data_IF_507502529852
#
_entry.id   IF_507502529852
#
_cell.length_a   1.000
_cell.length_b   1.000
_cell.length_c   1.000
_cell.angle_alpha   90.00
_cell.angle_beta   90.00
_cell.angle_gamma   90.00
#
_symmetry.space_group_name_H-M   'P 1'
#
loop_
_entity.id
_entity.type
_entity.pdbx_description
1 polymer ?
#
# COMPACT_ATOMS: atom_id res chain seq x y z
N UNK A 1 9.36 -9.07 24.41
CA UNK A 1 10.97 -8.79 24.85
C UNK A 1 11.22 -7.26 24.79
N UNK A 2 12.66 -6.77 25.72
CA UNK A 2 12.82 -5.64 25.56
C UNK A 2 13.00 -4.72 24.20
N UNK A 3 12.41 -4.14 23.49
CA UNK A 3 13.12 -3.69 22.05
C UNK A 3 14.11 -2.47 22.83
N UNK A 4 14.15 -1.75 24.01
CA UNK A 4 15.12 -0.79 24.34
C UNK A 4 16.71 -0.55 23.98
N UNK A 5 17.18 -1.93 23.82
CA UNK A 5 18.55 -2.35 23.69
C UNK A 5 18.79 -2.09 21.84
N UNK A 6 17.70 -2.63 21.33
CA UNK A 6 17.91 -2.94 19.92
C UNK A 6 17.48 -1.36 19.34
N UNK A 7 16.38 -0.06 19.68
CA UNK A 7 16.19 1.23 19.57
C UNK A 7 17.02 1.71 19.43
N UNK A 8 18.06 1.78 20.94
CA UNK A 8 19.14 2.28 20.72
C UNK A 8 20.34 2.14 19.57
N UNK A 9 20.72 1.12 19.51
CA UNK A 9 21.16 0.48 18.57
C UNK A 9 21.41 1.35 17.33
N UNK A 10 19.84 1.05 16.85
CA UNK A 10 19.20 1.74 15.35
C UNK A 10 19.15 3.48 15.42
N UNK A 11 19.07 3.94 16.35
CA UNK A 11 19.03 5.32 16.33
C UNK A 11 20.79 5.59 16.37
N UNK A 12 21.87 4.85 16.94
CA UNK A 12 22.84 5.32 16.97
C UNK A 12 23.21 4.63 15.21
N UNK A 13 23.34 3.70 14.68
CA UNK A 13 23.52 3.83 13.45
C UNK A 13 22.96 4.50 12.35
N UNK A 14 21.56 4.94 12.47
CA UNK A 14 20.98 6.06 11.68
C UNK A 14 21.82 7.57 12.41
N UNK A 15 22.32 8.30 13.39
CA UNK A 15 23.17 9.27 13.49
C UNK A 15 24.29 8.78 12.31
N UNK A 16 25.07 7.83 12.60
CA UNK A 16 26.18 7.62 12.09
C UNK A 16 26.38 7.33 10.75
N UNK A 17 25.24 7.21 10.07
CA UNK A 17 25.08 7.64 8.59
C UNK A 17 24.87 8.54 8.19
N UNK A 18 23.90 9.45 9.03
CA UNK A 18 23.72 10.96 8.88
C UNK A 18 25.24 11.98 8.85
N UNK A 19 25.88 11.24 9.77
CA UNK A 19 27.56 11.81 9.90
C UNK A 19 28.05 11.76 8.79
N UNK A 20 27.79 11.51 7.93
CA UNK A 20 28.40 11.08 5.97
C UNK A 20 27.63 11.75 5.67
N UNK A 21 26.78 12.46 5.53
CA UNK A 21 26.17 13.17 4.77
C UNK A 21 26.21 14.52 4.33
N UNK A 22 26.29 15.32 3.52
CA UNK A 22 27.01 16.59 3.27
C UNK A 22 26.07 17.62 3.32
N UNK A 23 24.77 17.34 3.46
CA UNK A 23 23.74 18.10 2.85
C UNK A 23 23.42 19.31 4.45
N UNK A 24 23.73 19.00 5.44
CA UNK A 24 23.47 20.21 6.70
C UNK A 24 21.84 20.26 7.28
N UNK A 25 21.47 18.72 6.47
CA UNK A 25 19.81 18.35 6.88
C UNK A 25 19.70 18.00 8.04
N UNK A 26 21.12 17.23 8.81
CA UNK A 26 21.21 15.98 9.61
C UNK A 26 20.65 16.62 10.95
N UNK A 27 21.09 17.85 11.65
CA UNK A 27 20.28 18.16 13.16
C UNK A 27 19.28 18.17 13.31
N UNK A 28 18.38 18.96 12.15
CA UNK A 28 16.86 18.86 12.40
C UNK A 28 16.39 17.40 12.22
N UNK A 29 16.49 16.41 10.89
CA UNK A 29 16.33 14.95 11.24
C UNK A 29 17.03 13.93 12.43
N UNK A 30 18.23 14.68 13.47
CA UNK A 30 18.06 13.75 14.29
C UNK A 30 17.49 14.34 15.63
N UNK A 31 17.16 15.53 15.32
CA UNK A 31 16.29 16.01 16.60
C UNK A 31 14.72 15.63 16.21
N UNK A 32 14.44 15.42 14.89
CA UNK A 32 13.14 15.01 15.18
C UNK A 32 12.49 13.28 15.68
N UNK A 33 13.82 12.50 15.27
CA UNK A 33 14.17 11.27 15.45
C UNK A 33 14.32 11.24 17.37
N UNK A 34 14.69 12.26 17.89
CA UNK A 34 15.11 11.89 19.39
C UNK A 34 14.16 12.80 19.79
N UNK A 35 13.01 13.66 19.44
CA UNK A 35 11.99 14.29 19.92
C UNK A 35 10.91 13.30 19.69
N UNK A 36 10.78 11.85 19.01
CA UNK A 36 9.74 10.89 18.28
C UNK A 36 9.77 10.00 19.92
N UNK A 37 11.86 9.58 19.45
CA UNK A 37 11.90 8.56 20.85
C UNK A 37 11.82 9.09 22.30
N UNK A 38 11.85 10.14 22.65
CA UNK A 38 11.80 10.66 24.13
C UNK A 38 10.00 10.45 24.29
N UNK A 39 9.03 10.68 23.53
CA UNK A 39 8.11 10.85 24.11
C UNK A 39 7.33 9.69 24.72
N UNK A 40 6.77 10.07 25.85
CA UNK A 40 6.21 9.03 27.22
C UNK A 40 4.96 8.76 26.38
N UNK A 41 4.02 8.86 25.29
CA UNK A 41 2.96 8.30 25.21
C UNK A 41 3.01 7.14 23.64
N UNK A 42 4.20 7.40 22.98
CA UNK A 42 4.43 6.65 22.44
C UNK A 42 4.87 5.01 22.99
N UNK A 43 4.95 3.67 22.31
CA UNK A 43 4.80 2.79 23.15
C UNK A 43 6.43 2.48 22.23
N UNK A 44 7.45 1.80 22.64
CA UNK A 44 8.52 1.13 22.49
C UNK A 44 8.43 0.44 20.93
N UNK A 45 7.35 -0.41 20.87
CA UNK A 45 7.08 -1.14 19.42
C UNK A 45 6.93 -0.09 18.03
N UNK A 46 6.03 1.20 18.45
CA UNK A 46 5.99 2.49 17.58
C UNK A 46 7.25 2.85 17.31
N UNK A 47 8.20 3.28 18.63
CA UNK A 47 9.38 3.93 18.51
C UNK A 47 10.22 2.42 17.88
N UNK A 48 10.15 1.42 18.28
CA UNK A 48 11.34 0.91 17.12
C UNK A 48 10.75 0.45 15.46
N UNK A 49 9.28 1.01 15.59
CA UNK A 49 8.99 0.74 14.08
C UNK A 49 9.36 2.31 13.26
N UNK A 50 9.62 3.03 14.30
CA UNK A 50 9.08 4.74 13.64
C UNK A 50 11.01 4.54 13.06
N UNK A 51 11.71 3.76 13.81
CA UNK A 51 13.39 4.26 13.59
C UNK A 51 13.19 3.10 11.68
N UNK A 52 12.74 1.93 12.09
CA UNK A 52 12.92 1.18 10.96
C UNK A 52 12.58 1.79 9.42
N UNK A 53 11.33 2.53 10.15
CA UNK A 53 11.01 3.95 8.77
C UNK A 53 12.07 4.62 7.97
N UNK A 54 12.72 4.95 8.94
CA UNK A 54 14.05 5.85 8.90
C UNK A 54 15.07 5.75 8.85
N UNK A 55 15.33 4.11 8.25
CA UNK A 55 16.40 3.15 8.35
C UNK A 55 17.67 3.96 7.59
N UNK A 56 17.15 4.55 6.82
CA UNK A 56 18.00 5.13 5.22
C UNK A 56 17.59 6.67 5.63
N UNK A 57 17.78 7.55 6.48
CA UNK A 57 17.34 8.92 6.19
C UNK A 57 17.72 10.24 5.33
N UNK A 58 19.43 9.82 4.38
CA UNK A 58 19.65 10.35 3.59
C UNK A 58 19.65 9.77 2.14
N UNK A 59 18.84 8.88 2.25
CA UNK A 59 18.20 8.64 0.81
C UNK A 59 16.83 9.29 0.41
N UNK A 60 16.93 9.96 -0.88
CA UNK A 60 16.13 10.89 -1.30
C UNK A 60 14.60 9.51 -1.60
N UNK A 61 13.94 8.99 -0.88
CA UNK A 61 12.59 8.51 -0.76
C UNK A 61 11.78 8.96 -1.35
N UNK A 62 10.80 8.79 -2.68
CA UNK A 62 9.54 9.09 -3.12
C UNK A 62 8.60 8.98 -2.48
N UNK A 63 8.76 9.42 -0.93
CA UNK A 63 7.27 9.48 -0.10
C UNK A 63 7.86 9.72 0.87
N UNK A 64 6.50 10.77 1.68
CA UNK A 64 7.25 11.07 3.33
C UNK A 64 6.39 10.29 4.17
N UNK A 65 6.75 9.97 5.35
CA UNK A 65 6.34 9.64 6.89
C UNK A 65 5.92 10.68 7.68
N UNK A 66 4.66 10.63 7.99
CA UNK A 66 4.31 11.20 9.32
C UNK A 66 3.70 10.38 10.35
N UNK A 67 4.29 10.08 11.38
CA UNK A 67 3.38 9.58 12.74
C UNK A 67 2.45 10.43 12.93
N UNK A 68 1.16 9.26 14.04
CA UNK A 68 0.26 9.93 14.13
C UNK A 68 -0.66 10.97 13.72
N UNK A 69 -0.69 10.82 12.14
CA UNK A 69 -1.54 11.89 11.42
C UNK A 69 -2.91 11.62 11.55
N UNK A 70 -3.86 12.45 11.85
CA UNK A 70 -4.73 12.79 12.29
C UNK A 70 -5.66 13.02 10.83
N UNK A 71 -6.38 12.33 10.54
CA UNK A 71 -7.29 12.41 9.08
C UNK A 71 -8.64 12.68 9.35
N UNK A 72 -9.34 13.18 8.52
CA UNK A 72 -10.87 13.14 8.64
C UNK A 72 -11.41 13.11 7.03
N UNK A 73 -12.46 11.89 7.19
CA UNK A 73 -12.97 11.33 6.65
C UNK A 73 -13.79 11.20 6.14
N UNK A 74 -15.03 10.62 4.95
CA UNK A 74 -16.59 10.92 5.41
C UNK A 74 -16.51 9.15 5.98
N UNK A 75 -17.70 9.07 6.69
CA UNK A 75 -18.33 7.94 7.00
C UNK A 75 -19.02 6.97 6.32
N UNK A 76 -18.54 6.73 5.20
CA UNK A 76 -19.45 5.43 4.28
C UNK A 76 -19.92 4.25 5.27
N UNK A 77 -19.18 3.81 6.11
CA UNK A 77 -19.69 2.70 7.12
C UNK A 77 -21.56 2.46 7.17
N UNK A 78 -21.80 3.86 7.65
CA UNK A 78 -22.94 3.66 8.35
C UNK A 78 -23.56 5.28 8.08
N UNK A 79 -23.32 5.89 7.37
CA UNK A 79 -23.52 7.39 7.57
C UNK A 79 -23.92 8.41 8.75
N UNK A 80 -23.36 7.60 9.37
CA UNK A 80 -24.14 8.25 11.14
C UNK A 80 -23.82 9.85 11.09
N UNK A 81 -22.63 10.06 10.77
CA UNK A 81 -21.93 12.03 10.81
C UNK A 81 -21.48 12.10 9.10
N UNK A 82 -21.13 13.44 8.77
CA UNK A 82 -20.43 14.02 8.09
C UNK A 82 -19.04 13.08 7.14
N UNK A 83 -18.29 13.23 8.22
CA UNK A 83 -16.79 13.01 8.44
C UNK A 83 -16.29 12.62 9.96
N UNK A 84 -15.41 11.89 10.08
CA UNK A 84 -14.76 10.98 11.19
C UNK A 84 -13.60 11.54 11.20
N UNK A 85 -12.94 11.52 12.49
CA UNK A 85 -11.66 12.15 12.48
C UNK A 85 -10.54 10.38 12.65
N UNK A 86 -9.94 10.35 12.16
CA UNK A 86 -9.17 8.78 12.88
C UNK A 86 -7.39 9.52 12.62
N UNK A 87 -7.03 8.92 14.12
CA UNK A 87 -5.32 9.08 14.02
C UNK A 87 -4.67 7.89 12.98
N UNK A 88 -3.64 7.53 12.64
CA UNK A 88 -2.81 6.98 11.68
C UNK A 88 -1.67 6.90 12.43
N UNK A 89 -1.28 5.60 13.03
CA UNK A 89 0.00 5.54 13.75
C UNK A 89 1.30 5.99 12.47
N UNK A 90 1.15 5.35 11.28
CA UNK A 90 2.29 6.28 10.30
C UNK A 90 1.57 6.62 8.93
N UNK A 91 1.33 7.48 8.62
CA UNK A 91 0.77 8.04 7.54
C UNK A 91 2.21 8.04 6.41
N UNK A 92 2.04 7.57 5.04
CA UNK A 92 2.68 7.61 4.10
C UNK A 92 2.40 8.20 2.31
N UNK A 93 2.93 9.55 2.54
CA UNK A 93 2.29 9.60 1.22
C UNK A 93 3.58 9.57 0.02
N UNK A 94 3.16 9.02 -0.85
CA UNK A 94 4.12 8.95 -1.86
C UNK A 94 3.33 9.22 -3.22
N UNK A 95 4.05 10.18 -4.85
CA UNK A 95 3.39 10.01 -5.92
C UNK A 95 3.42 11.44 -6.17
N UNK A 96 2.54 12.35 -6.74
CA UNK A 96 2.00 13.74 -7.03
C UNK A 96 1.30 14.23 -6.33
N UNK A 97 0.95 15.43 -6.15
CA UNK A 97 0.35 16.24 -5.58
C UNK A 97 -1.23 16.00 -6.06
N UNK A 98 -1.57 15.35 -7.21
CA UNK A 98 -2.28 15.56 -8.25
C UNK A 98 -3.29 13.73 -7.77
N UNK A 99 -2.32 13.16 -7.82
CA UNK A 99 -2.64 12.05 -7.73
C UNK A 99 -1.47 11.21 -6.34
N UNK A 100 -2.11 11.40 -5.23
CA UNK A 100 -1.16 11.09 -4.29
C UNK A 100 -1.41 9.04 -3.89
N UNK A 101 -0.54 8.74 -3.92
CA UNK A 101 -0.28 7.44 -3.17
C UNK A 101 -0.29 7.31 -1.39
N UNK A 102 -1.33 6.92 -0.90
CA UNK A 102 -1.38 7.32 0.67
C UNK A 102 -1.59 6.10 0.86
N UNK A 103 -0.44 5.61 2.21
CA UNK A 103 -0.45 4.27 2.59
C UNK A 103 -0.61 4.77 4.60
N UNK A 104 -1.34 4.00 4.57
CA UNK A 104 -1.84 4.06 6.20
C UNK A 104 -1.72 2.71 6.93
N UNK A 105 -0.27 2.73 7.48
CA UNK A 105 0.13 1.92 8.47
C UNK A 105 -0.34 1.63 9.73
N UNK A 106 -0.91 0.18 10.68
CA UNK A 106 -1.01 0.63 11.77
C UNK A 106 -0.47 -0.65 12.25
N UNK A 107 0.04 -0.23 13.63
CA UNK A 107 1.10 -1.43 14.90
C UNK A 107 0.16 -1.37 16.01
N UNK A 108 -0.04 -3.30 15.43
CA UNK A 108 -1.13 -4.08 16.38
C UNK A 108 -0.62 -4.81 17.08
N UNK A 109 -0.49 -3.62 18.57
CA UNK A 109 0.44 -3.87 20.02
C UNK A 109 -0.05 -5.20 20.31
N UNK A 110 0.74 -6.48 21.07
CA UNK A 110 0.40 -7.85 21.37
C UNK A 110 -1.19 -7.18 22.76
N UNK A 111 -1.91 -6.55 22.51
CA UNK A 111 -3.16 -6.21 23.89
C UNK A 111 -4.31 -6.92 22.90
N UNK A 112 -4.71 -8.31 23.49
CA UNK A 112 -5.96 -8.45 24.03
C UNK A 112 -7.15 -7.73 23.46
N UNK A 113 -7.35 -7.61 22.19
CA UNK A 113 -8.52 -6.88 22.22
C UNK A 113 -9.40 -7.52 21.81
N UNK A 114 -10.67 -7.86 22.73
CA UNK A 114 -11.46 -9.09 22.89
C UNK A 114 -12.47 -7.82 21.50
N UNK A 115 -13.20 -8.69 21.03
CA UNK A 115 -14.33 -9.05 20.10
C UNK A 115 -15.16 -7.42 20.38
N UNK A 116 -14.79 -6.47 21.27
CA UNK A 116 -15.55 -4.94 21.08
C UNK A 116 -14.80 -4.37 20.36
N UNK A 117 -13.51 -4.54 20.23
CA UNK A 117 -12.97 -3.71 19.17
C UNK A 117 -12.86 -3.54 17.21
N UNK A 118 -13.12 -4.69 16.96
CA UNK A 118 -13.12 -5.27 15.85
C UNK A 118 -13.76 -4.13 15.31
N UNK A 119 -15.36 -3.94 15.19
CA UNK A 119 -15.73 -3.21 14.86
C UNK A 119 -15.25 -1.78 14.33
N UNK A 120 -14.95 -1.10 15.30
CA UNK A 120 -14.49 0.15 15.14
C UNK A 120 -13.24 0.03 14.32
N UNK A 121 -12.12 -1.30 14.60
CA UNK A 121 -11.21 -1.30 13.62
C UNK A 121 -11.27 -1.18 11.97
N UNK A 122 -12.36 -2.14 11.69
CA UNK A 122 -13.20 -2.35 10.66
C UNK A 122 -14.07 -1.23 10.38
N UNK A 123 -14.02 -0.03 10.83
CA UNK A 123 -15.00 1.19 10.26
C UNK A 123 -14.06 1.92 10.15
N UNK A 124 -12.72 2.37 10.69
CA UNK A 124 -11.48 2.72 10.49
C UNK A 124 -11.23 2.26 8.92
N UNK A 125 -11.11 0.61 8.81
CA UNK A 125 -10.48 0.78 7.62
C UNK A 125 -11.36 0.72 6.11
N UNK A 126 -12.67 0.42 6.12
CA UNK A 126 -13.34 0.76 5.43
C UNK A 126 -13.46 2.44 4.57
N UNK A 127 -13.53 3.28 5.48
CA UNK A 127 -13.77 4.48 5.55
C UNK A 127 -12.29 5.18 4.99
N UNK A 128 -10.75 4.49 5.36
CA UNK A 128 -9.83 4.49 4.87
C UNK A 128 -9.74 4.54 3.36
N UNK A 129 -10.15 2.58 2.72
CA UNK A 129 -10.20 2.35 1.52
C UNK A 129 -10.93 2.84 0.92
N UNK A 130 -12.68 3.50 1.03
CA UNK A 130 -12.88 4.02 0.15
C UNK A 130 -12.57 5.58 -0.09
N UNK A 131 -11.68 6.34 0.93
CA UNK A 131 -10.91 7.72 0.77
C UNK A 131 -9.73 7.30 -0.38
N UNK A 132 -9.44 6.06 -0.87
CA UNK A 132 -8.18 5.18 -1.48
C UNK A 132 -7.43 5.47 -1.14
N UNK A 133 -7.04 5.12 0.50
CA UNK A 133 -5.79 4.63 1.14
C UNK A 133 -5.68 3.81 1.37
N UNK A 134 -4.53 2.79 1.17
CA UNK A 134 -4.11 1.43 1.03
C UNK A 134 -3.63 1.33 2.62
N UNK A 135 -4.27 0.52 3.51
CA UNK A 135 -4.17 -0.10 4.97
C UNK A 135 -2.95 -1.00 5.14
N UNK A 136 -1.96 -0.81 5.49
CA UNK A 136 -1.04 -1.80 6.01
C UNK A 136 -1.22 -2.03 7.63
N UNK A 137 -1.29 -2.89 8.22
CA UNK A 137 -1.43 -3.56 9.62
C UNK A 137 -0.03 -4.67 9.70
N UNK A 138 1.19 -4.04 10.87
CA UNK A 138 2.00 -4.96 11.05
C UNK A 138 1.66 -5.28 12.69
N UNK A 139 1.68 -6.92 12.82
CA UNK A 139 1.98 -7.04 14.46
C UNK A 139 3.41 -6.96 14.78
N UNK A 140 2.53 -6.99 16.31
CA UNK A 140 3.88 -6.61 17.19
C UNK A 140 4.63 -7.91 17.35
N UNK A 141 4.59 -9.02 16.75
CA UNK A 141 5.51 -10.25 16.24
C UNK A 141 6.60 -9.23 15.16
N UNK A 142 6.39 -9.53 14.69
CA UNK A 142 6.53 -8.87 13.21
C UNK A 142 7.83 -7.70 13.34
N UNK A 143 7.20 -6.82 13.70
CA UNK A 143 8.16 -5.52 14.54
C UNK A 143 9.22 -6.15 15.15
N UNK A 144 9.10 -6.82 16.36
CA UNK A 144 9.61 -7.20 17.06
C UNK A 144 11.14 -8.47 16.16
N UNK A 145 10.92 -9.53 15.27
CA UNK A 145 11.28 -9.89 14.41
C UNK A 145 12.11 -9.17 13.76
N UNK A 146 11.69 -8.27 13.27
CA UNK A 146 12.37 -7.28 12.23
C UNK A 146 13.51 -6.54 12.94
N UNK A 147 13.74 -6.02 13.94
CA UNK A 147 14.23 -5.01 14.73
C UNK A 147 15.20 -6.16 15.02
N UNK A 148 15.19 -7.13 15.42
CA UNK A 148 16.19 -8.16 15.73
C UNK A 148 17.18 -8.60 14.66
N UNK A 149 16.29 -9.07 13.16
CA UNK A 149 17.69 -9.18 12.00
C UNK A 149 18.52 -7.61 11.90
N UNK A 150 17.34 -6.56 12.29
CA UNK A 150 18.35 -5.27 11.74
C UNK A 150 20.19 -5.19 12.63
N UNK A 151 19.59 -5.80 14.26
CA UNK A 151 20.94 -5.55 15.10
C UNK A 151 21.92 -6.67 15.01
N UNK A 152 21.15 -8.01 14.15
CA UNK A 152 22.13 -8.64 14.12
C UNK A 152 23.27 -8.72 12.75
N UNK A 153 22.47 -7.77 11.38
CA UNK A 153 22.84 -7.90 10.56
C UNK A 153 23.17 -6.54 9.85
N UNK A 154 24.56 -5.55 9.91
CA UNK A 154 24.75 -4.27 9.93
C UNK A 154 24.16 -3.80 8.22
N UNK A 155 24.12 -4.23 7.08
CA UNK A 155 23.31 -4.41 6.14
C UNK A 155 21.62 -4.87 5.94
N UNK A 156 20.91 -5.11 6.77
CA UNK A 156 19.77 -5.61 6.60
C UNK A 156 19.13 -4.57 6.15
N UNK A 157 18.35 -4.57 4.86
CA UNK A 157 17.13 -3.77 4.65
C UNK A 157 15.91 -4.11 5.10
N UNK A 158 15.00 -3.61 5.53
CA UNK A 158 13.66 -3.77 6.11
C UNK A 158 12.69 -4.37 5.45
N UNK A 159 12.35 -5.61 5.90
CA UNK A 159 11.02 -6.02 5.11
C UNK A 159 9.90 -5.41 4.84
N UNK A 160 9.95 -4.38 5.90
CA UNK A 160 8.83 -3.32 6.10
C UNK A 160 8.80 -2.80 4.71
N UNK A 161 9.98 -1.54 4.71
CA UNK A 161 10.30 -0.99 3.69
C UNK A 161 10.31 -1.36 2.24
N UNK A 162 10.95 -2.67 2.08
CA UNK A 162 10.42 -3.39 0.81
C UNK A 162 8.87 -3.20 0.62
N UNK A 163 8.28 -3.71 1.51
CA UNK A 163 6.69 -3.77 0.94
C UNK A 163 6.55 -2.53 0.68
N UNK A 164 6.36 -1.90 1.49
CA UNK A 164 5.65 -0.13 1.13
C UNK A 164 6.21 0.30 -0.28
N UNK A 165 7.45 0.40 -0.49
CA UNK A 165 7.79 0.55 -1.70
C UNK A 165 7.44 -0.10 -2.76
N UNK A 166 7.52 -1.39 -2.53
CA UNK A 166 6.43 -2.12 -3.90
C UNK A 166 4.93 -1.71 -3.73
N UNK A 167 4.19 -1.45 -2.63
CA UNK A 167 2.89 -1.54 -2.64
C UNK A 167 2.79 0.57 -3.57
N UNK A 168 3.97 1.37 -3.25
CA UNK A 168 3.92 2.66 -3.52
C UNK A 168 3.83 2.34 -4.96
N UNK A 169 4.99 1.86 -5.45
CA UNK A 169 5.30 1.95 -7.29
C UNK A 169 4.49 1.18 -8.25
N UNK A 170 3.77 0.23 -7.18
CA UNK A 170 2.47 -1.00 -8.16
C UNK A 170 1.82 -0.03 -8.12
N UNK A 171 0.96 1.12 -7.11
CA UNK A 171 -0.01 2.00 -7.46
C UNK A 171 0.69 3.58 -8.26
N UNK A 172 1.63 4.08 -8.65
CA UNK A 172 2.15 4.68 -9.25
C UNK A 172 1.98 4.40 -10.81
N UNK A 173 2.99 2.91 -10.78
CA UNK A 173 2.43 2.57 -12.45
C UNK A 173 0.92 2.30 -12.74
N UNK A 174 0.03 1.99 -11.75
CA UNK A 174 -1.32 1.87 -12.13
C UNK A 174 -1.68 3.17 -12.71
N UNK A 175 -1.47 4.83 -12.14
CA UNK A 175 -2.15 5.71 -11.92
C UNK A 175 -1.31 6.50 -13.56
N UNK A 176 -0.02 5.99 -13.92
CA UNK A 176 0.63 6.68 -14.71
C UNK A 176 -0.11 6.31 -16.25
N UNK A 177 -0.39 7.84 -16.91
CA UNK A 177 -1.60 8.02 -17.91
C UNK A 177 -0.89 6.88 -19.26
N UNK A 178 -0.40 6.40 -19.45
CA UNK A 178 -0.26 5.14 -20.53
C UNK A 178 -0.95 4.18 -20.10
N UNK A 179 -0.74 3.65 -18.95
CA UNK A 179 -0.72 1.74 -18.69
C UNK A 179 -2.10 1.67 -18.38
N UNK A 180 -3.53 2.43 -18.73
CA UNK A 180 -4.86 2.24 -18.68
C UNK A 180 -4.58 1.48 -19.79
N UNK A 181 -4.05 1.73 -20.48
CA UNK A 181 -4.02 0.74 -21.94
C UNK A 181 -3.64 -0.55 -22.31
N UNK A 182 -2.83 -1.49 -20.56
CA UNK A 182 -2.36 -2.42 -20.92
C UNK A 182 -3.48 -3.40 -19.93
N UNK A 183 -3.67 -4.52 -20.87
CA UNK A 183 -4.71 -5.46 -20.33
C UNK A 183 -4.62 -6.12 -18.93
N UNK A 184 -3.12 -5.71 -18.10
CA UNK A 184 -2.78 -6.09 -16.47
C UNK A 184 -3.74 -5.29 -16.00
N UNK A 185 -3.06 -4.19 -16.00
CA UNK A 185 -3.65 -3.01 -15.58
C UNK A 185 -5.27 -2.86 -15.31
N UNK A 186 -5.84 -2.65 -16.60
CA UNK A 186 -7.31 -3.08 -16.67
C UNK A 186 -7.78 -4.54 -15.41
N UNK A 187 -7.11 -4.97 -15.73
CA UNK A 187 -7.63 -6.41 -15.07
C UNK A 187 -7.76 -6.30 -13.83
N UNK A 188 -6.71 -5.88 -13.22
CA UNK A 188 -6.88 -5.36 -11.69
C UNK A 188 -7.66 -4.43 -11.18
N UNK A 189 -7.92 -3.49 -12.02
CA UNK A 189 -8.72 -2.33 -11.58
C UNK A 189 -10.34 -2.55 -11.64
N UNK A 190 -10.43 -3.43 -12.62
CA UNK A 190 -12.21 -4.01 -13.03
C UNK A 190 -12.37 -5.23 -12.32
N UNK A 191 -11.42 -6.07 -12.22
CA UNK A 191 -11.67 -7.22 -11.79
C UNK A 191 -12.01 -8.51 -12.98
N UNK A 192 -12.15 -7.71 -14.21
CA UNK A 192 -12.37 -8.65 -15.31
C UNK A 192 -10.64 -9.35 -15.83
N UNK A 193 -10.93 -10.19 -16.54
CA UNK A 193 -9.53 -10.26 -17.27
C UNK A 193 -10.08 -9.42 -18.53
N UNK A 194 -9.30 -8.61 -19.03
CA UNK A 194 -8.36 -8.15 -20.31
C UNK A 194 -7.61 -8.59 -21.15
N UNK A 195 -8.06 -8.42 -21.86
CA UNK A 195 -6.75 -8.87 -23.05
C UNK A 195 -7.34 -8.85 -24.70
N UNK A 196 -6.52 -9.53 -25.90
CA UNK A 196 -7.08 -9.10 -27.03
C UNK A 196 -8.53 -10.36 -27.49
N UNK A 197 -9.21 -9.48 -28.53
CA UNK A 197 -10.25 -10.48 -28.81
C UNK A 197 -9.84 -10.33 -30.31
N UNK A 198 -10.12 -10.92 -31.33
CA UNK A 198 -10.08 -11.04 -33.01
C UNK A 198 -11.70 -11.25 -33.22
N UNK A 199 -11.97 -9.79 -33.90
CA UNK A 199 -12.97 -9.86 -34.69
C UNK A 199 -13.27 -10.86 -35.95
N UNK A 200 -14.65 -11.70 -35.43
CA UNK A 200 -14.51 -12.89 -36.67
C UNK A 200 -15.33 -12.74 -37.64
N UNK A 201 -15.88 -11.22 -38.50
CA UNK A 201 -16.21 -10.51 -39.22
C UNK A 201 -14.59 -9.70 -40.00
N UNK A 202 -14.22 -9.34 -39.09
CA UNK A 202 -13.20 -8.78 -40.51
C UNK A 202 -11.69 -9.05 -40.14
N UNK A 203 -11.12 -9.79 -39.25
CA UNK A 203 -9.99 -10.15 -38.47
C UNK A 203 -9.22 -9.60 -37.49
N UNK A 204 -9.73 -8.10 -37.70
CA UNK A 204 -9.20 -6.83 -36.64
C UNK A 204 -9.07 -7.31 -35.49
N UNK A 205 -7.99 -7.24 -34.83
CA UNK A 205 -7.46 -7.82 -32.97
C UNK A 205 -7.92 -6.19 -32.55
N UNK A 206 -8.42 -6.46 -31.29
CA UNK A 206 -8.42 -5.54 -30.80
C UNK A 206 -8.54 -5.32 -28.91
N UNK A 207 -7.88 -4.75 -27.66
CA UNK A 207 -8.77 -5.19 -26.36
C UNK A 207 -10.19 -4.90 -25.93
N UNK A 208 -9.83 -6.22 -25.49
CA UNK A 208 -11.30 -6.11 -25.17
C UNK A 208 -11.40 -6.82 -23.74
N UNK A 209 -13.04 -7.14 -22.83
CA UNK A 209 -12.91 -7.81 -21.89
C UNK A 209 -13.08 -9.50 -22.11
N UNK A 210 -12.05 -10.36 -21.83
CA UNK A 210 -12.49 -11.66 -22.14
C UNK A 210 -13.44 -12.58 -21.22
N UNK A 211 -13.74 -12.12 -20.23
CA UNK A 211 -15.12 -12.65 -19.21
C UNK A 211 -16.21 -12.47 -20.68
N UNK A 212 -16.61 -11.35 -20.92
CA UNK A 212 -17.31 -11.35 -21.95
C UNK A 212 -17.67 -12.20 -23.34
N UNK A 213 -18.84 -13.05 -23.74
CA UNK A 213 -19.04 -13.47 -24.46
C UNK A 213 -19.00 -12.90 -25.65
N UNK A 214 -20.30 -11.87 -26.03
CA UNK A 214 -20.39 -10.59 -27.05
C UNK A 214 -19.33 -9.23 -27.26
N UNK A 215 -18.92 -8.96 -28.17
CA UNK A 215 -18.19 -7.95 -28.33
C UNK A 215 -18.41 -7.33 -29.55
N UNK A 216 -17.98 -5.84 -29.42
CA UNK A 216 -18.65 -5.11 -30.77
C UNK A 216 -16.97 -4.28 -31.59
N UNK A 217 -16.69 -4.76 -32.72
CA UNK A 217 -15.45 -4.66 -33.29
C UNK A 217 -15.37 -2.81 -33.62
N UNK A 218 -14.47 -2.42 -32.97
CA UNK A 218 -13.85 -0.97 -32.88
C UNK A 218 -13.66 -0.41 -34.44
N UNK A 219 -13.63 -1.54 -35.44
CA UNK A 219 -13.02 -1.27 -36.76
C UNK A 219 -14.17 -1.66 -37.17
N UNK A 220 -14.99 -2.38 -37.93
CA UNK A 220 -16.61 -3.18 -38.38
C UNK A 220 -17.64 -2.34 -37.93
N UNK A 221 -17.38 -2.29 -36.42
CA UNK A 221 -18.47 -2.11 -35.92
C UNK A 221 -19.41 -2.76 -35.40
N UNK A 222 -19.43 -4.36 -36.30
CA UNK A 222 -20.39 -5.06 -35.99
C UNK A 222 -19.92 -6.13 -34.42
N UNK A 223 -20.98 -6.85 -34.39
CA UNK A 223 -21.48 -6.98 -32.84
C UNK A 223 -20.72 -8.71 -33.44
N UNK A 224 -19.61 -9.25 -32.68
CA UNK A 224 -19.52 -10.96 -32.40
C UNK A 224 -19.15 -11.46 -31.24
N UNK A 225 -19.34 -12.51 -31.66
CA UNK A 225 -19.27 -13.52 -30.38
C UNK A 225 -17.30 -14.16 -30.74
N UNK A 226 -16.63 -13.53 -29.52
CA UNK A 226 -15.23 -14.29 -29.31
C UNK A 226 -15.12 -16.03 -29.46
N UNK A 227 -13.49 -16.09 -29.92
CA UNK A 227 -13.66 -17.71 -30.11
C UNK A 227 -12.55 -17.39 -28.34
N UNK A 228 -12.90 -18.81 -27.94
CA UNK A 228 -12.13 -19.30 -26.28
C UNK A 228 -11.00 -19.54 -26.84
N UNK A 229 -9.44 -19.24 -26.63
CA UNK A 229 -8.53 -19.58 -26.68
C UNK A 229 -7.97 -21.20 -26.03
N UNK A 230 -7.08 -21.99 -26.60
CA UNK A 230 -6.97 -23.61 -25.84
C UNK A 230 -6.70 -23.52 -24.69
N UNK A 231 -6.03 -22.52 -23.74
CA UNK A 231 -5.51 -22.24 -23.29
C UNK A 231 -6.55 -21.40 -21.48
N UNK A 232 -7.60 -21.11 -22.40
CA UNK A 232 -8.52 -20.42 -21.04
C UNK A 232 -9.06 -21.20 -20.80
N UNK A 233 -8.83 -21.71 -19.06
CA UNK A 233 -9.46 -22.83 -18.23
C UNK A 233 -10.95 -21.83 -17.99
N UNK A 234 -11.86 -22.31 -18.05
CA UNK A 234 -13.67 -22.01 -18.29
C UNK A 234 -14.04 -22.73 -17.00
N UNK A 235 -14.37 -21.84 -16.00
CA UNK A 235 -15.37 -22.53 -14.53
C UNK A 235 -16.51 -23.21 -14.93
N UNK A 236 -17.32 -21.75 -15.89
CA UNK A 236 -18.77 -21.67 -15.93
C UNK A 236 -18.93 -20.00 -17.07
N UNK A 237 -20.17 -20.73 -17.55
CA UNK A 237 -20.62 -19.64 -18.11
C UNK A 237 -22.08 -18.98 -17.87
N UNK A 238 -22.20 -17.54 -17.30
CA UNK A 238 -23.07 -16.85 -16.72
C UNK A 238 -24.00 -15.32 -17.40
N UNK A 239 -25.01 -15.57 -17.44
CA UNK A 239 -25.36 -14.27 -18.45
C UNK A 239 -24.18 -14.15 -19.23
N UNK A 240 -24.14 -14.69 -20.29
CA UNK A 240 -22.91 -14.22 -21.15
C UNK A 240 -21.45 -14.06 -21.16
N UNK A 241 -21.03 -13.90 -19.32
CA UNK A 241 -19.72 -14.00 -19.26
C UNK A 241 -19.30 -15.64 -18.75
N UNK A 242 -18.20 -15.32 -19.46
CA UNK A 242 -17.22 -16.34 -18.45
C UNK A 242 -16.62 -16.34 -17.24
N UNK A 243 -16.30 -17.21 -16.19
CA UNK A 243 -15.31 -17.07 -15.03
C UNK A 243 -14.21 -18.27 -15.60
N UNK A 244 -13.34 -17.39 -15.08
CA UNK A 244 -12.18 -18.45 -15.39
C UNK A 244 -11.86 -19.37 -14.20
N UNK A 245 -11.31 -20.81 -14.33
CA UNK A 245 -10.56 -21.60 -12.84
C UNK A 245 -9.25 -20.39 -12.57
#
# INVERSE_FOLDING_TARGET
>A
MDLKPYIQTLRNQIEYSLRRDEFGLKDMMIKDIDDYLNSEVKSDLEKAFFLVLNQFPGDNSDYIIIPNEMVLLEDVYDMSTPGIEYEIDFAIYGGSVNDPVKVAVEIDGQRSHGQKHVRKDRRKDVNLQAAGWLVMRFTSKEVHEEIIKFSEHENHVSDFLISIENVIRQKLDLVTGNNYGRPKVRSLLTGYSWGDVQCTNCGHRQIGVLNRKKHTCKHCKEKFIRQLEAHERIAGEHNGLYYFL
#
